data_IF_318734020961
#
_entry.id   IF_318734020961
#
_cell.length_a   1.000
_cell.length_b   1.000
_cell.length_c   1.000
_cell.angle_alpha   90.00
_cell.angle_beta   90.00
_cell.angle_gamma   90.00
#
_symmetry.space_group_name_H-M   'P 1'
#
loop_
_entity.id
_entity.type
_entity.pdbx_description
1 polymer ?
#
# COMPACT_ATOMS: atom_id res chain seq x y z
N UNK A 1 -13.42 -32.39 -28.14
CA UNK A 1 -13.63 -31.33 -28.57
C UNK A 1 -13.98 -30.32 -27.65
N UNK A 2 -15.02 -30.52 -26.58
CA UNK A 2 -15.48 -29.24 -25.70
C UNK A 2 -14.56 -29.28 -24.26
N UNK A 3 -13.69 -30.34 -24.25
CA UNK A 3 -12.48 -30.00 -22.74
C UNK A 3 -11.46 -29.10 -23.54
N UNK A 4 -10.99 -28.62 -24.24
CA UNK A 4 -9.84 -28.20 -24.83
C UNK A 4 -10.91 -26.46 -25.18
N UNK A 5 -11.78 -26.21 -25.62
CA UNK A 5 -12.22 -25.15 -25.99
C UNK A 5 -12.69 -24.14 -24.45
N UNK A 6 -13.02 -25.03 -23.65
CA UNK A 6 -13.01 -24.96 -21.65
C UNK A 6 -11.70 -24.03 -21.31
N UNK A 7 -10.60 -25.32 -21.51
CA UNK A 7 -9.33 -24.90 -21.12
C UNK A 7 -8.85 -23.44 -21.44
N UNK A 8 -9.31 -23.21 -22.68
CA UNK A 8 -8.92 -21.95 -24.06
C UNK A 8 -9.27 -20.80 -23.10
N UNK A 9 -11.06 -21.36 -22.65
CA UNK A 9 -11.13 -19.78 -21.74
C UNK A 9 -10.96 -19.60 -20.97
N UNK A 10 -10.88 -20.38 -19.80
CA UNK A 10 -10.17 -20.31 -18.18
C UNK A 10 -8.67 -19.86 -18.51
N UNK A 11 -7.86 -20.16 -19.32
CA UNK A 11 -6.58 -19.41 -19.74
C UNK A 11 -6.40 -18.32 -19.81
N UNK A 12 -7.58 -17.73 -20.94
CA UNK A 12 -7.52 -16.47 -21.73
C UNK A 12 -8.03 -15.67 -20.52
N UNK A 13 -9.05 -15.90 -19.91
CA UNK A 13 -9.47 -15.81 -18.26
C UNK A 13 -8.51 -15.17 -17.48
N UNK A 14 -7.76 -16.31 -17.18
CA UNK A 14 -6.29 -15.68 -15.86
C UNK A 14 -5.36 -14.85 -16.79
N UNK A 15 -5.12 -14.58 -17.77
CA UNK A 15 -4.63 -13.56 -18.58
C UNK A 15 -4.59 -12.80 -18.70
N UNK A 16 -6.09 -11.81 -18.42
CA UNK A 16 -6.73 -10.79 -18.19
C UNK A 16 -6.39 -10.95 -16.79
N UNK A 17 -6.87 -11.20 -16.20
CA UNK A 17 -6.67 -11.36 -14.84
C UNK A 17 -5.65 -11.23 -13.94
N UNK A 18 -3.98 -11.64 -14.55
CA UNK A 18 -3.24 -11.58 -14.43
C UNK A 18 -2.64 -10.00 -14.98
N UNK A 19 -2.77 -9.53 -16.23
CA UNK A 19 -3.07 -8.22 -16.77
C UNK A 19 -3.49 -7.23 -16.23
N UNK A 20 -4.44 -7.39 -15.30
CA UNK A 20 -5.36 -6.66 -14.69
C UNK A 20 -4.56 -6.45 -13.16
N UNK A 21 -4.18 -7.06 -12.32
CA UNK A 21 -3.61 -7.25 -11.38
C UNK A 21 -2.09 -6.64 -11.55
N UNK A 22 -1.17 -7.38 -12.22
CA UNK A 22 -0.46 -6.80 -12.27
C UNK A 22 -0.12 -4.82 -12.91
N UNK A 23 -1.22 -4.49 -13.50
CA UNK A 23 -1.37 -3.16 -14.11
C UNK A 23 -0.72 -2.31 -13.22
N UNK A 24 -0.29 -0.75 -13.75
CA UNK A 24 0.05 0.43 -13.16
C UNK A 24 -1.17 1.03 -12.74
N UNK A 25 -2.46 1.18 -13.36
CA UNK A 25 -3.59 1.06 -12.61
C UNK A 25 -4.18 0.63 -11.25
N UNK A 26 -4.25 -0.33 -11.38
CA UNK A 26 -4.25 -1.36 -9.93
C UNK A 26 -3.62 -0.65 -8.75
N UNK A 27 -2.10 -0.60 -8.96
CA UNK A 27 -0.93 -0.13 -8.13
C UNK A 27 -1.43 1.34 -7.53
N UNK A 28 -1.48 2.14 -8.65
CA UNK A 28 -2.51 3.65 -8.14
C UNK A 28 -3.32 3.45 -7.32
N UNK A 29 -4.36 2.52 -7.83
CA UNK A 29 -5.50 2.33 -7.03
C UNK A 29 -5.63 1.73 -5.84
N UNK A 30 -4.15 1.05 -5.20
CA UNK A 30 -4.02 0.68 -3.94
C UNK A 30 -2.90 1.53 -3.58
N UNK A 31 -2.34 2.43 -4.09
CA UNK A 31 -1.89 3.11 -3.31
C UNK A 31 -2.54 4.76 -2.92
N UNK A 32 -3.85 4.87 -3.54
CA UNK A 32 -5.10 5.61 -3.25
C UNK A 32 -5.59 5.24 -1.86
N UNK A 33 -6.07 3.99 -2.13
CA UNK A 33 -6.99 3.34 -1.37
C UNK A 33 -6.26 3.25 0.17
N UNK A 34 -4.63 2.81 0.27
CA UNK A 34 -4.06 3.13 1.11
C UNK A 34 -3.83 4.65 2.12
N UNK A 35 -3.47 5.58 1.15
CA UNK A 35 -4.00 7.16 1.65
C UNK A 35 -5.04 7.19 2.33
N UNK A 36 -5.73 6.84 1.90
CA UNK A 36 -7.64 7.04 2.42
C UNK A 36 -7.23 6.32 3.26
N UNK A 37 -7.14 4.92 3.89
CA UNK A 37 -7.23 3.82 5.14
C UNK A 37 -6.20 4.47 5.76
N UNK A 38 -5.18 4.92 5.88
CA UNK A 38 -4.55 5.63 7.11
C UNK A 38 -5.03 7.17 7.42
N UNK A 39 -5.57 7.98 6.63
CA UNK A 39 -6.31 9.33 6.60
C UNK A 39 -7.70 8.92 7.72
N UNK A 40 -7.89 8.08 7.65
CA UNK A 40 -9.35 7.84 7.87
C UNK A 40 -9.21 6.89 9.50
N UNK A 41 -7.84 6.13 9.73
CA UNK A 41 -7.41 5.50 11.37
C UNK A 41 -7.17 6.96 11.73
N UNK A 42 -6.13 7.79 11.19
CA UNK A 42 -5.63 8.65 11.66
C UNK A 42 -6.48 9.21 12.21
N UNK A 43 -7.65 9.80 11.46
CA UNK A 43 -8.68 10.95 11.58
C UNK A 43 -9.62 10.57 12.81
N UNK A 44 -10.21 9.15 12.73
CA UNK A 44 -11.09 8.97 13.94
C UNK A 44 -10.19 8.33 15.33
N UNK A 45 -9.51 7.41 14.85
CA UNK A 45 -8.20 7.23 15.88
C UNK A 45 -9.46 6.14 16.75
N UNK A 46 -10.44 5.64 16.81
CA UNK A 46 -10.80 4.63 17.84
C UNK A 46 -10.50 2.98 17.26
N UNK A 47 -10.87 1.98 18.59
CA UNK A 47 -10.31 1.11 18.71
C UNK A 47 -10.38 0.10 17.29
N UNK A 48 -11.62 0.52 16.86
CA UNK A 48 -12.35 -0.68 15.56
C UNK A 48 -11.61 0.12 14.13
N UNK A 49 -11.03 1.46 14.07
CA UNK A 49 -10.47 1.91 13.22
C UNK A 49 -9.18 1.40 13.25
N UNK A 50 -8.68 1.24 14.72
CA UNK A 50 -7.09 0.72 14.53
C UNK A 50 -7.08 -0.70 13.68
N UNK A 51 -8.14 -1.11 14.42
CA UNK A 51 -8.02 -3.09 13.96
C UNK A 51 -8.40 -2.76 12.16
N UNK A 52 -9.76 -2.27 11.82
CA UNK A 52 -9.89 -3.10 10.59
C UNK A 52 -9.57 -2.23 9.79
N UNK A 53 -8.60 -0.82 10.01
CA UNK A 53 -7.48 -0.38 9.20
C UNK A 53 -6.22 -0.30 8.91
N UNK A 54 -5.52 -1.69 10.06
CA UNK A 54 -4.26 -2.16 10.11
C UNK A 54 -4.53 -3.46 9.22
N UNK A 55 -5.82 -4.04 9.21
CA UNK A 55 -5.86 -5.11 8.48
C UNK A 55 -5.97 -5.03 6.77
N UNK A 56 -6.48 -3.87 6.80
CA UNK A 56 -6.72 -3.38 5.19
C UNK A 56 -5.20 -2.84 4.64
N UNK A 57 -5.12 -2.32 5.46
CA UNK A 57 -3.35 -1.76 5.42
C UNK A 57 -2.34 -3.19 5.12
N UNK A 58 -2.49 -4.10 5.77
CA UNK A 58 -1.54 -4.92 5.98
C UNK A 58 -2.12 -5.91 4.81
N UNK A 59 -3.18 -5.92 4.21
CA UNK A 59 -3.20 -6.39 2.60
C UNK A 59 -2.72 -6.07 1.74
N UNK A 60 -3.04 -4.69 1.45
CA UNK A 60 -2.57 -3.82 0.77
C UNK A 60 -0.79 -4.21 0.64
N UNK A 61 -0.50 -3.66 1.80
CA UNK A 61 1.12 -3.74 2.10
C UNK A 61 1.65 -4.96 1.49
N UNK A 62 1.42 -5.45 1.86
CA UNK A 62 1.55 -7.08 1.12
C UNK A 62 1.10 -7.60 -0.20
N UNK A 63 -0.09 -6.92 -1.09
CA UNK A 63 0.11 -7.03 -2.42
C UNK A 63 1.34 -6.33 -2.90
N UNK A 64 1.55 -4.90 -2.46
CA UNK A 64 2.58 -4.13 -3.00
C UNK A 64 4.14 -5.05 -3.01
N UNK A 65 4.19 -5.67 -1.53
CA UNK A 65 5.24 -6.60 -1.18
C UNK A 65 5.99 -7.57 -2.33
N UNK A 66 4.34 -8.34 -2.41
CA UNK A 66 4.55 -8.80 -3.70
C UNK A 66 4.67 -8.57 -4.90
N UNK A 67 4.09 -7.74 -5.65
CA UNK A 67 4.36 -6.98 -6.87
C UNK A 67 5.62 -6.62 -7.39
N UNK A 68 6.48 -6.20 -5.45
CA UNK A 68 7.89 -5.63 -6.10
C UNK A 68 8.44 -6.65 -5.68
N UNK A 69 8.14 -7.97 -5.29
CA UNK A 69 9.15 -9.37 -5.15
C UNK A 69 9.15 -9.59 -6.86
N UNK A 70 7.67 -9.85 -7.29
CA UNK A 70 7.63 -10.22 -8.61
C UNK A 70 8.28 -9.84 -9.80
N UNK A 71 7.86 -8.28 -9.22
CA UNK A 71 9.02 -7.37 -10.53
C UNK A 71 10.33 -7.25 -9.90
N UNK A 72 11.65 -7.64 -10.85
CA UNK A 72 13.28 -7.49 -10.63
C UNK A 72 13.56 -6.28 -10.66
N UNK A 73 13.17 -5.32 -11.32
CA UNK A 73 13.32 -4.24 -11.89
C UNK A 73 14.00 -3.53 -10.31
N UNK A 74 14.94 -3.09 -9.65
CA UNK A 74 15.56 -2.32 -8.92
C UNK A 74 14.76 -0.99 -8.63
N UNK A 75 15.22 -0.41 -10.00
CA UNK A 75 13.94 0.88 -10.20
C UNK A 75 12.93 1.05 -10.11
N UNK A 76 11.78 -0.35 -10.43
CA UNK A 76 10.28 -0.29 -9.91
C UNK A 76 10.16 -0.42 -8.65
N UNK A 77 11.27 -1.30 -7.87
CA UNK A 77 10.67 -1.78 -6.09
C UNK A 77 10.99 -0.39 -5.75
N UNK A 78 12.28 0.64 -6.03
CA UNK A 78 12.33 1.93 -5.41
C UNK A 78 11.70 3.03 -5.24
N UNK A 79 10.84 2.97 -6.58
CA UNK A 79 9.73 3.85 -7.12
C UNK A 79 8.61 3.69 -6.33
N UNK A 80 8.23 2.06 -5.89
CA UNK A 80 6.45 1.54 -5.49
C UNK A 80 7.22 1.74 -3.73
N UNK A 81 8.35 1.87 -3.26
CA UNK A 81 8.46 1.72 -1.97
C UNK A 81 8.19 3.31 -1.77
N UNK A 82 8.89 4.65 -2.56
CA UNK A 82 8.77 5.77 -2.43
C UNK A 82 7.37 6.07 -2.30
N UNK A 83 6.43 6.14 -3.73
CA UNK A 83 5.40 6.34 -3.78
C UNK A 83 4.36 5.71 -2.65
N UNK A 84 4.57 4.51 -1.87
CA UNK A 84 3.87 4.18 -0.61
C UNK A 84 3.91 4.56 0.49
N UNK A 85 5.24 5.19 0.66
CA UNK A 85 5.58 5.85 1.69
C UNK A 85 5.08 7.64 2.05
N UNK A 86 5.08 8.11 0.42
CA UNK A 86 4.45 9.11 0.21
C UNK A 86 2.56 8.82 0.39
N UNK A 87 2.07 7.93 -0.11
CA UNK A 87 1.15 7.26 0.26
C UNK A 87 0.52 7.47 1.86
N UNK A 88 1.48 7.19 2.78
CA UNK A 88 1.19 6.83 4.05
C UNK A 88 1.71 7.94 4.91
N UNK A 89 2.11 8.76 4.18
CA UNK A 89 2.95 10.03 5.01
C UNK A 89 1.74 11.24 4.79
N UNK A 90 1.03 11.39 3.49
CA UNK A 90 0.23 12.47 3.18
C UNK A 90 -0.83 11.65 3.84
N UNK A 91 -1.32 10.42 4.22
CA UNK A 91 -2.55 9.91 4.77
C UNK A 91 -2.26 10.26 6.70
N UNK A 92 -0.86 9.85 6.80
CA UNK A 92 -1.33 11.00 8.13
C UNK A 92 -1.58 12.14 8.47
N UNK A 93 -0.41 12.57 7.58
CA UNK A 93 -1.12 14.29 8.03
C UNK A 93 -1.90 14.58 7.44
N UNK A 94 -3.17 14.08 6.55
CA UNK A 94 -4.11 14.35 6.08
C UNK A 94 -5.04 13.96 7.45
N UNK A 95 -5.03 12.82 8.04
CA UNK A 95 -5.93 12.38 8.89
C UNK A 95 -5.91 13.83 10.36
N UNK A 96 -4.70 13.58 10.51
CA UNK A 96 -4.29 14.83 11.58
C UNK A 96 -5.29 16.22 11.25
N UNK A 97 -5.03 16.84 10.44
CA UNK A 97 -5.95 17.67 10.02
C UNK A 97 -6.82 17.51 10.00
N UNK A 98 -8.03 16.96 9.12
CA UNK A 98 -9.06 16.60 9.58
C UNK A 98 -9.67 15.75 11.11
N UNK A 99 -8.97 15.27 11.67
CA UNK A 99 -9.17 14.81 13.10
C UNK A 99 -9.53 15.77 14.09
N UNK A 100 -8.53 16.81 14.09
CA UNK A 100 -8.09 17.62 15.26
C UNK A 100 -7.20 16.81 15.99
N UNK A 101 -6.15 18.14 16.44
CA UNK A 101 -4.85 17.51 17.18
C UNK A 101 -5.88 16.87 18.69
N UNK A 102 -6.56 16.35 18.69
CA UNK A 102 -7.76 16.91 20.57
C UNK A 102 -6.94 15.31 20.88
N UNK A 103 -7.06 14.38 19.87
CA UNK A 103 -6.16 13.14 20.29
C UNK A 103 -4.61 12.90 20.76
N UNK A 104 -3.93 13.04 21.52
CA UNK A 104 -2.77 12.41 21.83
C UNK A 104 -1.89 11.27 21.15
N UNK A 105 -3.12 10.19 21.23
CA UNK A 105 -2.64 9.06 21.18
C UNK A 105 -2.69 9.06 19.27
N UNK A 106 -3.52 9.86 18.79
CA UNK A 106 -3.21 9.93 16.82
C UNK A 106 -1.99 10.43 16.36
N UNK A 107 -1.75 11.40 17.03
CA UNK A 107 -0.36 12.39 16.95
C UNK A 107 0.64 11.18 17.54
N UNK A 108 1.01 10.73 18.39
CA UNK A 108 2.10 9.25 19.02
C UNK A 108 2.24 9.04 17.92
N UNK A 109 1.00 8.05 17.40
CA UNK A 109 0.93 6.76 16.30
C UNK A 109 1.51 7.61 14.88
N UNK A 110 0.62 9.07 14.49
CA UNK A 110 1.19 9.41 13.51
C UNK A 110 2.73 9.53 13.69
N UNK A 111 3.38 10.07 14.45
CA UNK A 111 4.92 10.32 14.24
C UNK A 111 5.62 8.97 14.61
N UNK A 112 5.14 7.66 15.18
CA UNK A 112 5.60 6.60 14.95
C UNK A 112 5.95 5.43 13.68
N UNK A 113 4.47 5.77 12.83
CA UNK A 113 4.51 5.36 11.74
C UNK A 113 5.54 6.50 11.05
N UNK A 114 5.58 7.55 10.73
CA UNK A 114 6.70 8.57 10.05
C UNK A 114 7.75 8.59 10.09
N UNK A 115 8.35 8.12 11.24
CA UNK A 115 9.53 7.69 11.76
C UNK A 115 10.04 6.05 11.19
N UNK A 116 8.85 5.03 11.21
CA UNK A 116 9.39 4.06 10.66
C UNK A 116 9.27 3.91 9.63
N UNK A 117 8.28 4.71 8.83
CA UNK A 117 8.69 4.95 6.97
C UNK A 117 9.82 5.25 6.66
N UNK A 118 10.07 6.54 7.30
CA UNK A 118 11.92 7.30 7.16
C UNK A 118 12.85 6.01 7.42
N UNK A 119 12.67 5.12 8.44
CA UNK A 119 13.75 3.97 9.05
C UNK A 119 13.57 2.99 7.17
N UNK A 120 12.61 2.96 6.78
CA UNK A 120 12.58 2.14 6.01
C UNK A 120 12.64 2.23 4.20
N UNK A 121 12.64 3.59 3.95
CA UNK A 121 13.13 4.23 2.92
C UNK A 121 14.80 4.63 2.81
N UNK A 122 15.14 4.87 4.33
CA UNK A 122 16.60 5.21 4.79
C UNK A 122 17.55 3.39 4.03
N UNK A 123 16.90 2.33 4.85
CA UNK A 123 17.15 1.12 4.49
C UNK A 123 17.23 0.74 3.22
N UNK A 124 15.79 0.78 2.78
CA UNK A 124 15.69 0.72 1.07
C UNK A 124 16.73 1.53 0.21
N UNK A 125 17.39 2.51 0.12
CA UNK A 125 18.12 3.29 -0.19
C UNK A 125 19.67 2.62 -0.28
N UNK A 126 20.17 2.26 1.00
CA UNK A 126 21.27 1.80 1.39
C UNK A 126 21.59 0.64 0.76
N UNK A 127 20.39 -0.58 0.53
CA UNK A 127 19.93 -1.72 -0.07
C UNK A 127 20.45 -1.71 -1.80
N UNK A 128 19.49 -0.79 -2.11
CA UNK A 128 19.92 0.11 -3.37
C UNK A 128 21.36 0.37 -4.15
N UNK A 129 22.02 0.95 -3.01
CA UNK A 129 23.19 1.05 -3.29
C UNK A 129 23.22 2.46 -4.55
N UNK A 130 22.19 4.05 -4.01
CA UNK A 130 22.06 4.85 -4.53
C UNK A 130 22.56 5.83 -3.30
#
# INVERSE_FOLDING_TARGET
>A
MFIVGIRLDITVILMVIEKILYSRKMISLLLFLLYIDIAYVSAVFNRDALIYGTIVSVIILGYLAYYSHSHRSAKEVLALTVFTSLALILGLITGIIFGGYNDIGASMYALTMAISILLILYFANRIYRI
#
